data_IF_871793231231
#
_entry.id   IF_871793231231
#
_cell.length_a   1.000
_cell.length_b   1.000
_cell.length_c   1.000
_cell.angle_alpha   90.00
_cell.angle_beta   90.00
_cell.angle_gamma   90.00
#
_symmetry.space_group_name_H-M   'P 1'
#
loop_
_entity.id
_entity.type
_entity.pdbx_description
1 polymer ?
#
# COMPACT_ATOMS: atom_id res chain seq x y z
N UNK A 1 43.29 -2.15 9.88
CA UNK A 1 42.68 -0.81 10.53
C UNK A 1 41.50 -0.85 9.75
N UNK A 2 41.76 -1.16 8.31
CA UNK A 2 40.55 -1.28 7.62
C UNK A 2 38.77 -1.67 8.12
N UNK A 3 38.43 -2.14 8.81
CA UNK A 3 36.98 -2.66 9.28
C UNK A 3 36.18 -1.64 9.72
N UNK A 4 36.94 -0.75 10.96
CA UNK A 4 36.23 0.06 11.57
C UNK A 4 35.43 1.15 10.57
N UNK A 5 36.42 1.47 9.40
CA UNK A 5 35.50 2.84 8.54
C UNK A 5 34.74 2.06 7.74
N UNK A 6 34.47 0.97 7.26
CA UNK A 6 33.80 0.64 6.35
C UNK A 6 32.67 0.34 7.32
N UNK A 7 32.61 0.01 8.31
CA UNK A 7 31.61 -0.49 9.59
C UNK A 7 30.72 1.49 9.56
N UNK A 8 31.41 2.10 10.10
CA UNK A 8 30.92 3.31 10.05
C UNK A 8 30.84 3.87 8.96
N UNK A 9 30.97 3.93 7.35
CA UNK A 9 30.72 4.64 6.45
C UNK A 9 28.80 4.11 6.28
N UNK A 10 28.77 2.32 6.38
CA UNK A 10 27.63 1.86 6.17
C UNK A 10 26.35 2.06 7.58
N UNK A 11 26.86 2.33 8.43
CA UNK A 11 26.22 2.87 9.61
C UNK A 11 25.35 4.73 9.20
N UNK A 12 26.38 5.54 8.70
CA UNK A 12 26.00 6.74 8.66
C UNK A 12 25.28 6.60 7.61
N UNK A 13 25.66 5.67 5.89
CA UNK A 13 24.48 5.52 5.07
C UNK A 13 23.39 4.96 5.32
N UNK A 14 22.86 4.09 6.05
CA UNK A 14 21.84 3.14 6.94
C UNK A 14 20.80 4.56 7.59
N UNK A 15 21.88 5.27 8.42
CA UNK A 15 21.35 6.51 9.22
C UNK A 15 20.97 7.72 8.14
N UNK A 16 21.55 7.22 7.06
CA UNK A 16 20.93 9.05 6.21
C UNK A 16 19.91 7.83 5.67
N UNK A 17 19.40 7.32 5.31
CA UNK A 17 18.58 6.51 4.46
C UNK A 17 17.32 6.58 5.24
N UNK A 18 17.45 5.99 6.67
CA UNK A 18 16.24 6.05 8.02
C UNK A 18 15.84 7.75 7.93
N UNK A 19 16.62 9.10 8.13
CA UNK A 19 16.42 10.44 8.32
C UNK A 19 15.67 10.94 6.87
N UNK A 20 15.60 9.77 5.61
CA UNK A 20 15.18 10.58 4.28
C UNK A 20 13.76 10.24 4.75
N UNK A 21 13.81 8.77 4.54
CA UNK A 21 12.28 8.00 4.96
C UNK A 21 11.54 9.13 5.74
N UNK A 22 12.50 9.26 7.11
CA UNK A 22 11.98 10.20 8.58
C UNK A 22 10.94 11.37 7.92
N UNK A 23 11.91 12.14 7.19
CA UNK A 23 11.94 13.10 6.79
C UNK A 23 10.51 13.12 5.31
N UNK A 24 10.49 12.46 4.67
CA UNK A 24 9.54 12.27 3.36
C UNK A 24 8.34 12.28 3.88
N UNK A 25 8.06 10.81 5.25
CA UNK A 25 7.33 10.55 6.43
C UNK A 25 6.54 11.98 6.64
N UNK A 26 7.66 12.54 7.64
CA UNK A 26 7.07 13.89 8.26
C UNK A 26 7.01 15.19 7.39
N UNK A 27 7.38 15.13 6.00
CA UNK A 27 6.59 15.97 5.08
C UNK A 27 5.28 15.34 4.47
N UNK A 28 5.22 14.04 4.36
CA UNK A 28 3.60 13.79 3.93
C UNK A 28 2.86 13.65 5.13
N UNK A 29 3.35 13.66 6.55
CA UNK A 29 2.46 13.91 7.18
C UNK A 29 1.83 15.73 7.73
N UNK A 30 2.99 16.02 7.12
CA UNK A 30 2.60 17.89 7.28
C UNK A 30 1.86 18.29 6.60
N UNK A 31 2.08 17.50 5.26
CA UNK A 31 0.89 17.85 4.38
C UNK A 31 -0.32 17.74 4.28
N UNK A 32 -0.35 16.89 5.42
CA UNK A 32 -1.84 16.60 5.98
C UNK A 32 -2.61 16.88 7.00
N UNK A 33 -2.02 17.97 7.34
CA UNK A 33 -2.37 19.07 8.64
C UNK A 33 -3.18 20.14 7.48
N UNK A 34 -4.61 20.47 7.97
CA UNK A 34 -5.30 21.93 7.44
C UNK A 34 -4.59 22.89 8.43
N UNK A 35 -3.38 23.28 8.68
CA UNK A 35 -3.25 24.51 9.70
C UNK A 35 -4.56 25.73 9.31
N UNK A 36 -5.20 26.33 9.95
CA UNK A 36 -5.86 27.27 9.99
C UNK A 36 -6.62 27.89 9.01
N UNK A 37 -7.78 28.25 9.62
CA UNK A 37 -8.50 29.32 8.94
C UNK A 37 -8.46 29.96 7.42
N UNK A 38 -10.05 29.21 7.00
CA UNK A 38 -10.16 29.93 5.16
C UNK A 38 -10.49 30.69 5.19
N UNK A 39 -9.97 31.44 4.16
CA UNK A 39 -10.52 32.89 3.76
C UNK A 39 -11.64 32.39 3.26
N UNK A 40 -12.77 33.98 3.86
CA UNK A 40 -13.59 33.91 3.12
C UNK A 40 -14.19 34.06 1.86
N UNK A 41 -14.39 33.24 0.99
CA UNK A 41 -15.04 33.14 -0.30
C UNK A 41 -14.71 32.48 -1.53
N UNK A 42 -14.28 30.91 -1.53
CA UNK A 42 -14.50 29.97 -2.76
C UNK A 42 -15.83 29.12 -1.89
N UNK A 43 -16.57 29.04 -4.03
CA UNK A 43 -17.50 27.91 -3.44
C UNK A 43 -16.72 26.63 -3.63
N UNK A 44 -17.01 26.05 -2.38
CA UNK A 44 -16.00 24.59 -2.71
C UNK A 44 -16.82 24.03 -3.98
N UNK A 45 -16.08 23.54 -5.32
CA UNK A 45 -16.23 23.16 -6.31
C UNK A 45 -16.95 21.67 -5.77
N UNK A 46 -18.49 21.96 -6.06
CA UNK A 46 -19.35 20.49 -6.01
C UNK A 46 -18.69 19.53 -6.90
N UNK A 47 -18.06 18.48 -6.25
CA UNK A 47 -17.57 17.32 -6.81
C UNK A 47 -18.76 16.84 -7.25
N UNK A 48 -19.23 16.06 -8.32
CA UNK A 48 -20.58 15.86 -8.41
C UNK A 48 -20.49 14.15 -7.41
N UNK A 49 -21.52 13.67 -6.91
CA UNK A 49 -21.56 12.60 -6.27
C UNK A 49 -21.35 11.41 -6.63
N UNK A 50 -21.36 11.44 -8.38
CA UNK A 50 -21.18 10.42 -8.92
C UNK A 50 -19.39 10.04 -8.65
N UNK A 51 -18.83 11.19 -8.60
CA UNK A 51 -17.28 11.82 -8.52
C UNK A 51 -16.44 10.55 -7.11
N UNK A 52 -17.44 10.41 -6.41
CA UNK A 52 -16.70 9.94 -4.89
C UNK A 52 -17.21 8.49 -5.10
N UNK A 53 -17.67 7.67 -6.08
CA UNK A 53 -18.46 6.30 -6.20
C UNK A 53 -17.14 5.77 -6.88
N UNK A 54 -16.65 6.50 -7.91
CA UNK A 54 -15.46 5.86 -8.50
C UNK A 54 -14.08 6.24 -7.86
N UNK A 55 -13.87 6.18 -6.74
CA UNK A 55 -12.78 6.19 -5.64
C UNK A 55 -12.01 5.17 -5.86
N UNK A 56 -10.63 4.32 -6.40
CA UNK A 56 -10.02 3.62 -5.70
C UNK A 56 -10.42 3.23 -4.24
N UNK A 57 -10.63 4.54 -3.43
CA UNK A 57 -10.56 4.27 -1.44
C UNK A 57 -11.73 3.86 -0.96
N UNK A 58 -12.67 3.58 -1.98
CA UNK A 58 -14.30 3.27 -1.65
C UNK A 58 -14.67 2.14 -2.53
N UNK A 59 -14.07 1.44 -2.86
CA UNK A 59 -14.51 0.29 -3.69
C UNK A 59 -15.15 -0.56 -2.86
N UNK A 60 -16.52 -1.10 -3.02
CA UNK A 60 -17.54 -1.86 -2.29
C UNK A 60 -17.46 -3.36 -2.57
N UNK A 61 -17.95 -4.37 -2.02
CA UNK A 61 -17.82 -5.95 -2.00
C UNK A 61 -18.68 -6.28 -3.38
N UNK A 62 -17.88 -6.81 -3.89
CA UNK A 62 -18.95 -7.25 -5.53
C UNK A 62 -18.33 -5.92 -6.72
N UNK A 63 -18.18 -5.20 -6.86
CA UNK A 63 -17.39 -3.94 -7.59
C UNK A 63 -16.61 -4.54 -8.69
N UNK A 64 -16.51 -3.94 -9.63
CA UNK A 64 -15.73 -4.57 -10.67
C UNK A 64 -14.82 -3.47 -10.84
N UNK A 65 -13.68 -4.10 -10.76
CA UNK A 65 -12.41 -3.57 -11.58
C UNK A 65 -11.41 -4.06 -12.44
N UNK A 66 -11.49 -3.15 -13.38
CA UNK A 66 -10.40 -3.24 -14.65
C UNK A 66 -9.21 -2.46 -14.11
N UNK A 67 -8.06 -3.36 -14.42
CA UNK A 67 -6.88 -2.75 -13.77
C UNK A 67 -5.93 -3.47 -15.72
N UNK A 68 -5.57 -2.53 -16.28
CA UNK A 68 -4.79 -2.17 -17.69
C UNK A 68 -6.00 -3.49 -18.23
N UNK A 69 -5.95 -4.18 -18.96
CA UNK A 69 -6.47 -5.51 -19.60
C UNK A 69 -7.37 -6.33 -18.59
N UNK A 70 -7.27 -6.61 -17.26
CA UNK A 70 -7.56 -7.44 -17.06
C UNK A 70 -8.77 -7.35 -15.54
N UNK A 71 -9.92 -8.25 -15.71
CA UNK A 71 -10.72 -7.48 -15.01
C UNK A 71 -11.17 -8.34 -13.43
N UNK A 72 -11.71 -8.16 -12.36
CA UNK A 72 -11.48 -8.26 -11.00
C UNK A 72 -12.53 -7.91 -10.48
N UNK A 73 -13.10 -8.93 -9.84
CA UNK A 73 -13.92 -8.38 -8.64
C UNK A 73 -13.96 -8.28 -7.18
N UNK A 74 -14.05 -7.52 -6.47
CA UNK A 74 -13.65 -6.94 -4.99
C UNK A 74 -14.15 -7.81 -4.06
N UNK A 75 -13.71 -8.55 -3.59
CA UNK A 75 -14.58 -9.84 -2.43
C UNK A 75 -13.83 -9.40 -1.13
N UNK A 76 -13.14 -8.46 -0.92
CA UNK A 76 -12.90 -8.26 0.72
C UNK A 76 -11.85 -6.63 0.51
N UNK A 77 -12.07 -6.27 1.74
CA UNK A 77 -11.45 -4.75 2.19
C UNK A 77 -10.44 -4.90 3.47
N UNK A 78 -9.11 -4.82 4.19
CA UNK A 78 -8.75 -3.88 4.80
C UNK A 78 -8.04 -2.47 4.91
N UNK A 79 -9.32 -2.10 5.96
CA UNK A 79 -8.33 -0.61 6.29
C UNK A 79 -7.83 -0.54 7.01
N UNK A 80 -6.20 0.21 7.11
CA UNK A 80 -5.28 0.06 7.99
C UNK A 80 -4.83 1.44 8.41
N UNK A 81 -4.79 1.72 9.48
CA UNK A 81 -3.99 2.57 10.12
C UNK A 81 -2.93 3.14 10.87
N UNK A 82 -2.04 3.33 10.79
CA UNK A 82 -0.50 3.63 11.57
C UNK A 82 -0.76 5.52 11.88
N UNK A 83 -0.80 5.73 13.42
CA UNK A 83 -0.70 6.85 14.16
C UNK A 83 -1.67 7.61 13.02
N UNK A 84 -1.28 8.83 12.41
CA UNK A 84 -2.12 9.57 11.73
C UNK A 84 -2.38 9.33 10.00
N UNK A 85 -1.35 8.15 9.88
CA UNK A 85 -1.91 7.43 8.69
C UNK A 85 -2.69 6.30 8.04
N UNK A 86 -3.33 6.46 7.15
CA UNK A 86 -3.77 5.46 6.56
C UNK A 86 -4.43 5.36 5.35
N UNK A 87 -4.36 3.92 4.76
CA UNK A 87 -4.66 3.00 3.53
C UNK A 87 -5.48 2.26 3.57
N UNK A 88 -5.86 1.48 2.19
CA UNK A 88 -7.00 0.59 1.98
C UNK A 88 -6.23 -0.66 1.12
N UNK A 89 -6.73 -1.84 1.66
CA UNK A 89 -6.34 -2.96 0.63
C UNK A 89 -7.46 -3.20 -0.10
N UNK A 90 -7.96 -3.62 -1.13
CA UNK A 90 -8.80 -4.12 -1.42
C UNK A 90 -8.70 -5.85 -1.96
N UNK A 91 -9.04 -7.00 -1.62
CA UNK A 91 -8.63 -7.85 -2.47
C UNK A 91 -9.97 -8.18 -3.36
N UNK A 92 -8.86 -8.74 -4.30
CA UNK A 92 -9.33 -8.86 -6.09
C UNK A 92 -8.90 -10.35 -6.43
N UNK A 93 -10.34 -10.75 -6.81
CA UNK A 93 -10.67 -12.41 -7.58
C UNK A 93 -10.51 -11.80 -9.03
N UNK A 94 -9.39 -12.65 -9.73
CA UNK A 94 -9.83 -12.44 -11.10
C UNK A 94 -10.36 -14.06 -11.50
N UNK A 95 -10.98 -14.37 -12.85
CA UNK A 95 -11.33 -15.16 -13.32
C UNK A 95 -11.20 -16.36 -13.18
N UNK A 96 -9.19 -16.86 -12.94
CA UNK A 96 -8.98 -18.07 -12.97
C UNK A 96 -9.32 -18.07 -11.35
N UNK A 97 -9.96 -17.72 -10.32
CA UNK A 97 -9.87 -17.69 -8.52
C UNK A 97 -8.39 -17.45 -8.29
N UNK A 98 -7.47 -16.37 -8.86
CA UNK A 98 -6.51 -16.16 -8.52
C UNK A 98 -6.77 -14.45 -7.71
N UNK A 99 -6.30 -14.49 -6.14
CA UNK A 99 -6.51 -13.61 -5.96
C UNK A 99 -5.01 -12.78 -5.60
N UNK A 100 -5.76 -11.78 -6.01
CA UNK A 100 -4.62 -10.21 -5.94
C UNK A 100 -5.11 -9.12 -4.88
N UNK A 101 -4.29 -8.21 -4.44
CA UNK A 101 -4.75 -7.01 -3.50
C UNK A 101 -4.04 -5.51 -4.35
N UNK A 102 -5.11 -5.23 -3.97
CA UNK A 102 -4.81 -3.35 -4.52
C UNK A 102 -4.95 -2.40 -3.33
N UNK A 103 -3.65 -2.05 -2.98
CA UNK A 103 -3.00 -1.10 -1.70
C UNK A 103 -3.62 -0.33 -2.54
N UNK A 104 -4.14 1.10 -2.04
CA UNK A 104 -4.57 2.27 -2.20
C UNK A 104 -4.53 3.36 -0.94
N UNK A 105 -2.93 3.99 -1.27
CA UNK A 105 -2.71 5.03 -0.16
C UNK A 105 -3.12 6.74 -0.95
N UNK A 106 -4.14 6.97 0.15
CA UNK A 106 -4.44 8.62 -0.34
C UNK A 106 -3.49 9.61 0.28
N UNK A 107 -2.49 10.00 -0.39
CA UNK A 107 -1.75 11.06 -0.06
C UNK A 107 -1.05 12.31 -0.90
N UNK A 108 -0.57 12.98 -0.98
CA UNK A 108 0.12 14.07 -1.75
C UNK A 108 -0.34 13.68 -3.47
N UNK A 109 0.23 12.19 -3.81
CA UNK A 109 -0.55 11.91 -4.90
C UNK A 109 -1.09 10.71 -4.65
N UNK A 110 -2.13 9.81 -5.54
CA UNK A 110 -2.84 8.68 -5.46
C UNK A 110 -1.64 8.05 -4.80
N UNK A 111 -1.29 6.89 -4.42
CA UNK A 111 -0.54 5.75 -4.84
C UNK A 111 -1.16 4.15 -5.09
N UNK A 112 -0.83 3.61 -6.31
CA UNK A 112 -1.77 2.43 -6.04
C UNK A 112 -0.99 1.29 -6.51
N UNK A 113 -0.83 0.29 -5.58
CA UNK A 113 0.02 -0.65 -5.99
C UNK A 113 -0.79 -2.48 -5.73
N UNK A 114 -0.60 -2.90 -7.39
CA UNK A 114 -1.05 -4.17 -7.35
C UNK A 114 -0.34 -5.47 -7.03
N UNK A 115 -0.63 -6.09 -5.92
CA UNK A 115 0.14 -6.83 -5.26
C UNK A 115 -0.24 -8.41 -5.66
N UNK A 116 0.74 -9.42 -5.91
CA UNK A 116 0.50 -10.53 -6.43
C UNK A 116 1.26 -11.33 -5.01
N UNK A 117 0.94 -12.56 -4.38
CA UNK A 117 1.02 -13.32 -3.73
C UNK A 117 2.56 -14.24 -3.94
N UNK A 118 3.35 -14.06 -3.20
CA UNK A 118 4.78 -14.94 -3.34
C UNK A 118 4.93 -16.18 -2.19
N UNK A 119 4.10 -16.81 -2.09
CA UNK A 119 3.99 -18.05 -1.41
C UNK A 119 5.15 -19.04 -1.40
N UNK A 120 5.94 -19.33 -2.87
CA UNK A 120 7.27 -19.71 -2.38
C UNK A 120 8.33 -19.50 -1.73
N UNK A 121 8.58 -17.62 -1.51
CA UNK A 121 9.80 -16.96 -1.23
C UNK A 121 10.45 -17.45 -0.05
N UNK A 122 11.72 -17.77 -0.22
CA UNK A 122 12.57 -18.16 0.55
C UNK A 122 13.53 -16.81 1.50
N UNK A 123 12.92 -15.75 0.74
CA UNK A 123 13.19 -14.51 1.32
C UNK A 123 12.45 -14.22 2.82
N UNK A 124 13.37 -13.17 3.79
CA UNK A 124 13.09 -12.92 5.04
C UNK A 124 12.89 -11.13 5.09
N UNK A 125 12.26 -10.75 5.77
CA UNK A 125 12.74 -9.04 5.81
C UNK A 125 13.67 -8.57 6.97
N UNK A 126 13.99 -7.64 6.75
CA UNK A 126 15.19 -7.17 8.19
C UNK A 126 16.57 -7.04 7.17
N UNK A 127 17.01 -7.28 6.20
CA UNK A 127 18.52 -7.12 5.22
C UNK A 127 17.87 -5.24 4.64
N UNK A 128 18.92 -4.82 4.10
CA UNK A 128 18.87 -3.49 3.59
C UNK A 128 18.64 -3.68 2.35
N UNK A 129 18.99 -4.26 1.76
CA UNK A 129 18.75 -5.21 0.21
C UNK A 129 17.63 -6.55 -0.10
N UNK A 130 17.00 -7.13 -0.63
CA UNK A 130 16.48 -8.20 -1.31
C UNK A 130 16.75 -8.49 -2.51
N UNK A 131 17.34 -9.51 -2.82
CA UNK A 131 17.30 -10.42 -4.47
C UNK A 131 16.34 -10.78 -4.14
N UNK A 132 15.02 -11.37 -5.37
CA UNK A 132 14.31 -11.73 -5.93
C UNK A 132 13.19 -12.07 -7.19
N UNK A 133 13.48 -12.65 -7.72
CA UNK A 133 12.81 -12.72 -8.95
C UNK A 133 13.61 -12.13 -10.21
N UNK A 134 15.18 -11.70 -10.12
CA UNK A 134 15.96 -11.36 -10.67
C UNK A 134 15.97 -9.87 -10.70
N UNK A 135 15.30 -9.55 -9.65
CA UNK A 135 15.84 -7.41 -9.10
C UNK A 135 16.29 -7.64 -7.91
N UNK A 136 16.85 -6.69 -7.66
CA UNK A 136 17.06 -6.13 -6.51
C UNK A 136 16.39 -5.18 -5.80
N UNK A 137 15.99 -4.98 -4.19
CA UNK A 137 14.86 -4.80 -4.09
C UNK A 137 15.58 -3.81 -2.29
N UNK A 138 15.84 -2.44 -2.44
CA UNK A 138 16.14 -1.86 -1.19
C UNK A 138 15.14 -1.38 -0.16
N UNK A 139 15.73 -1.81 0.83
CA UNK A 139 14.59 -1.02 2.10
C UNK A 139 13.96 0.45 2.13
N UNK A 140 12.45 0.17 2.32
CA UNK A 140 12.07 1.41 1.92
C UNK A 140 11.57 2.20 3.25
N UNK A 141 10.55 0.85 4.13
CA UNK A 141 9.92 1.03 5.16
C UNK A 141 9.35 -0.10 6.22
N UNK A 142 9.07 0.20 7.50
CA UNK A 142 9.09 -0.87 8.21
C UNK A 142 8.18 0.02 9.18
N UNK A 143 6.84 -0.67 9.84
CA UNK A 143 5.89 -0.49 10.43
C UNK A 143 5.00 -1.37 11.44
N UNK A 144 4.10 -0.98 12.18
CA UNK A 144 2.95 -1.61 12.60
C UNK A 144 1.43 -0.92 12.44
N UNK A 145 0.18 -1.29 11.72
CA UNK A 145 -0.62 -0.97 12.01
C UNK A 145 -1.59 -1.75 12.85
N UNK A 146 -2.59 -0.74 12.64
CA UNK A 146 -4.07 -1.62 13.23
C UNK A 146 -4.97 -1.80 11.98
N UNK A 147 -5.65 -2.93 11.59
CA UNK A 147 -6.55 -3.15 10.63
C UNK A 147 -8.29 -3.53 11.01
N UNK A 148 -9.17 -3.01 9.97
CA UNK A 148 -10.05 -3.72 10.14
C UNK A 148 -10.60 -4.26 8.78
N UNK A 149 -11.18 -5.59 9.10
CA UNK A 149 -11.37 -6.31 7.76
C UNK A 149 -12.95 -6.39 7.63
N UNK A 150 -13.33 -6.38 6.16
CA UNK A 150 -14.38 -6.67 6.04
C UNK A 150 -14.81 -7.41 4.55
N UNK A 151 -15.59 -8.49 4.51
CA UNK A 151 -15.86 -9.69 3.11
C UNK A 151 -14.80 -10.84 3.60
N UNK A 152 -14.57 -11.32 2.25
CA UNK A 152 -13.50 -12.43 1.77
C UNK A 152 -12.12 -12.28 2.68
N UNK A 153 -11.06 -11.54 3.65
CA UNK A 153 -10.32 -11.65 3.44
C UNK A 153 -9.29 -12.58 4.13
N UNK A 154 -10.03 -13.91 4.84
CA UNK A 154 -8.99 -14.67 5.41
C UNK A 154 -8.65 -14.28 7.20
N UNK A 155 -9.26 -13.27 7.65
CA UNK A 155 -8.84 -12.34 8.85
C UNK A 155 -9.92 -12.51 9.36
N UNK A 156 -9.29 -12.19 10.90
CA UNK A 156 -10.47 -11.68 11.92
C UNK A 156 -10.85 -9.97 11.45
N UNK A 157 -11.51 -9.47 11.71
CA UNK A 157 -12.45 -8.46 11.74
C UNK A 157 -11.98 -6.82 11.97
N UNK A 158 -10.80 -7.82 12.97
CA UNK A 158 -9.77 -6.54 13.46
C UNK A 158 -8.51 -7.16 13.69
N UNK A 159 -7.43 -6.10 14.15
CA UNK A 159 -6.42 -6.42 14.59
C UNK A 159 -5.41 -6.04 14.33
N UNK A 160 -3.70 -6.43 14.22
CA UNK A 160 -2.46 -5.85 14.17
C UNK A 160 -1.88 -6.30 12.99
N UNK A 161 -1.18 -5.39 12.07
CA UNK A 161 -0.50 -5.88 10.83
C UNK A 161 1.37 -5.76 11.29
N UNK A 162 1.88 -6.35 11.08
CA UNK A 162 3.58 -5.84 10.62
C UNK A 162 3.66 -5.93 9.31
N UNK A 163 4.76 -5.08 8.85
CA UNK A 163 5.02 -5.20 7.63
C UNK A 163 6.46 -4.81 7.26
N UNK A 164 7.40 -5.10 6.44
CA UNK A 164 8.72 -4.31 6.00
C UNK A 164 8.25 -4.20 3.90
N UNK A 165 8.04 -2.91 3.75
CA UNK A 165 8.08 -2.44 2.48
C UNK A 165 9.38 -2.47 1.62
N UNK A 166 9.65 -2.79 0.11
CA UNK A 166 10.91 -2.69 -0.55
C UNK A 166 10.62 -2.01 -1.55
N UNK A 167 11.69 -1.25 -2.53
CA UNK A 167 11.03 -0.94 -3.55
C UNK A 167 12.47 -1.01 -4.57
N UNK A 168 11.93 -1.70 -5.73
CA UNK A 168 13.24 -1.77 -6.56
C UNK A 168 13.67 0.13 -7.46
N UNK A 169 14.67 0.25 -7.98
CA UNK A 169 14.52 1.64 -8.92
C UNK A 169 13.61 1.59 -10.05
N UNK A 170 12.40 1.16 -10.19
CA UNK A 170 11.59 0.84 -10.89
C UNK A 170 10.04 1.61 -10.35
N UNK A 171 9.01 0.45 -11.45
CA UNK A 171 7.76 0.37 -11.22
C UNK A 171 7.62 -1.01 -9.80
N UNK A 172 8.45 -1.89 -9.34
CA UNK A 172 8.37 -3.19 -9.26
C UNK A 172 8.31 -2.46 -7.34
N UNK A 173 7.76 -3.32 -6.43
CA UNK A 173 7.79 -3.68 -5.02
C UNK A 173 7.39 -4.93 -4.29
N UNK A 174 8.25 -4.88 -3.22
CA UNK A 174 8.07 -6.31 -2.55
C UNK A 174 7.73 -5.67 -0.97
N UNK A 175 6.76 -6.80 -0.22
CA UNK A 175 6.22 -6.47 0.62
C UNK A 175 6.33 -7.32 1.91
N UNK A 176 6.40 -7.54 2.78
CA UNK A 176 6.32 -8.68 3.54
C UNK A 176 5.44 -8.26 4.57
N UNK A 177 3.86 -8.90 4.77
CA UNK A 177 3.18 -8.78 6.07
C UNK A 177 2.80 -9.69 6.93
N UNK A 178 2.32 -9.58 8.19
CA UNK A 178 2.46 -10.48 8.97
C UNK A 178 1.66 -10.12 9.97
N UNK A 179 0.71 -10.86 10.10
CA UNK A 179 -1.25 -10.10 10.93
C UNK A 179 -0.98 -11.08 11.77
N UNK A 180 -1.19 -10.29 13.61
CA UNK A 180 -1.20 -11.02 14.74
C UNK A 180 0.03 -11.73 14.62
N UNK A 181 0.16 -12.62 15.06
CA UNK A 181 1.19 -14.41 15.44
C UNK A 181 1.58 -14.58 14.28
N UNK A 182 0.80 -14.64 13.24
CA UNK A 182 1.09 -15.37 11.72
C UNK A 182 2.49 -14.74 11.44
N UNK A 183 3.15 -15.72 10.51
CA UNK A 183 4.47 -15.36 9.92
C UNK A 183 4.49 -14.63 8.20
N UNK A 184 5.69 -14.37 8.17
CA UNK A 184 5.76 -13.29 7.19
C UNK A 184 4.81 -13.55 5.71
N UNK A 185 4.01 -12.78 5.22
CA UNK A 185 3.43 -13.29 3.80
C UNK A 185 4.45 -12.63 3.01
N UNK A 186 4.69 -12.74 1.83
CA UNK A 186 5.50 -12.04 0.89
C UNK A 186 4.56 -11.82 -0.24
N UNK A 187 4.63 -10.62 -0.97
CA UNK A 187 4.01 -10.24 -2.12
C UNK A 187 4.95 -9.63 -2.93
N UNK A 188 5.13 -9.54 -4.08
CA UNK A 188 5.45 -8.78 -5.38
C UNK A 188 4.31 -7.68 -5.56
N UNK A 189 4.77 -6.76 -5.89
CA UNK A 189 4.00 -5.34 -6.14
C UNK A 189 4.78 -4.82 -7.45
N UNK A 190 3.08 -4.26 -8.48
CA UNK A 190 3.55 -2.87 -9.69
C UNK A 190 2.90 -1.65 -9.04
N UNK A 191 3.36 -0.73 -8.80
CA UNK A 191 2.97 0.77 -8.98
C UNK A 191 2.54 0.61 -10.71
N UNK A 192 0.87 1.41 -10.03
CA UNK A 192 -0.41 1.75 -11.50
C UNK A 192 0.14 2.77 -11.63
N UNK A 193 -0.06 3.32 -13.03
CA UNK A 193 -0.85 4.64 -12.94
C UNK A 193 -1.94 4.59 -12.94
N UNK A 194 -2.94 5.68 -11.91
CA UNK A 194 -3.80 5.80 -12.01
C UNK A 194 -4.91 5.93 -13.38
N UNK A 195 -4.45 6.33 -14.05
CA UNK A 195 -4.87 5.85 -15.28
C UNK A 195 -4.93 4.51 -15.66
N UNK A 196 -4.50 3.48 -15.59
CA UNK A 196 -4.69 1.89 -15.55
C UNK A 196 -6.03 1.68 -14.93
N UNK A 197 -6.72 2.29 -14.35
CA UNK A 197 -7.63 1.39 -13.37
C UNK A 197 -9.24 2.26 -13.94
N UNK A 198 -9.92 1.30 -14.09
CA UNK A 198 -10.87 1.40 -14.24
C UNK A 198 -12.43 0.82 -12.93
N UNK A 199 -12.99 1.78 -12.32
CA UNK A 199 -14.18 1.01 -11.72
C UNK A 199 -15.54 0.70 -12.27
N UNK A 200 -16.26 -0.01 -12.24
CA UNK A 200 -17.40 -0.31 -12.39
C UNK A 200 -18.46 -0.74 -10.93
N UNK A 201 -18.89 0.05 -10.64
CA UNK A 201 -19.63 -0.50 -9.24
C UNK A 201 -20.61 -1.15 -9.42
N UNK A 202 -20.76 -2.14 -8.78
CA UNK A 202 -22.39 -2.70 -8.98
C UNK A 202 -23.11 -2.11 -8.71
N UNK A 203 -24.28 -2.10 -9.56
CA UNK A 203 -25.20 -1.35 -9.53
C UNK A 203 -26.48 -1.84 -8.06
N UNK A 204 -26.68 -1.59 -7.56
CA UNK A 204 -27.66 -1.82 -6.39
C UNK A 204 -28.65 -2.33 -7.03
N UNK A 205 -29.11 -3.61 -7.28
CA UNK A 205 -30.60 -3.77 -7.84
C UNK A 205 -31.60 -3.35 -6.47
N UNK A 206 -32.54 -2.72 -7.11
CA UNK A 206 -33.13 -1.72 -6.42
C UNK A 206 -34.75 -2.76 -6.07
#
# INVERSE_FOLDING_TARGET
MGGSVTYLVAALAVLVVVMVVVVVRARRRSAARPDGALPPGRPARDRPAESLRDSPLRLALGDRVRIREQEYAVSGTIRLVEGDWSWVQHLLDDDSGTRHRLSVEDGPELELVLWTAEPGATVTPGAPTIDLGGLRYTWAETGQARYTATGETGLTSAGTMRYHDYQSGGAARLSFEAYGEEGWRVARGDLLDPADLTIRPTSEGH
#
